data_IF_351294339161
#
_entry.id   IF_351294339161
#
_cell.length_a   1.000
_cell.length_b   1.000
_cell.length_c   1.000
_cell.angle_alpha   90.00
_cell.angle_beta   90.00
_cell.angle_gamma   90.00
#
_symmetry.space_group_name_H-M   'P 1'
#
loop_
_entity.id
_entity.type
_entity.pdbx_description
1 polymer ?
#
# COMPACT_ATOMS: atom_id res chain seq x y z
N UNK A 1 -30.32 -9.87 17.51
CA UNK A 1 -29.52 -9.54 16.33
C UNK A 1 -29.39 -10.80 15.69
N UNK A 2 -29.49 -10.89 14.21
CA UNK A 2 -29.30 -12.08 12.82
C UNK A 2 -27.95 -11.83 12.45
N UNK A 3 -27.16 -12.63 13.11
CA UNK A 3 -25.85 -12.46 12.36
C UNK A 3 -25.31 -13.70 11.88
N UNK A 4 -24.96 -13.20 10.13
CA UNK A 4 -24.23 -14.31 9.44
C UNK A 4 -23.27 -14.99 9.92
N UNK A 5 -23.17 -16.26 10.49
CA UNK A 5 -22.01 -17.09 10.45
C UNK A 5 -21.82 -18.29 9.97
N UNK A 6 -20.65 -19.01 9.86
CA UNK A 6 -20.65 -20.36 9.37
C UNK A 6 -20.81 -21.39 10.79
N UNK A 7 -21.63 -22.36 10.24
CA UNK A 7 -22.87 -23.28 11.60
C UNK A 7 -22.47 -24.58 11.30
N UNK A 8 -21.64 -25.42 11.80
CA UNK A 8 -21.55 -26.51 11.71
C UNK A 8 -22.98 -27.50 11.87
N UNK A 9 -22.87 -28.46 10.74
CA UNK A 9 -23.78 -28.86 10.28
C UNK A 9 -24.80 -29.98 11.40
N UNK A 10 -25.53 -29.79 11.85
CA UNK A 10 -26.67 -30.96 12.65
C UNK A 10 -27.64 -30.19 13.88
N UNK A 11 -26.92 -29.03 14.28
CA UNK A 11 -27.09 -28.44 15.86
C UNK A 11 -28.21 -27.56 15.99
N UNK A 12 -28.07 -26.47 14.95
CA UNK A 12 -29.40 -25.81 14.82
C UNK A 12 -29.87 -26.04 13.33
N UNK A 13 -31.20 -25.84 13.18
CA UNK A 13 -31.43 -25.69 11.89
C UNK A 13 -31.30 -23.97 11.15
N UNK A 14 -30.99 -24.65 9.69
CA UNK A 14 -29.89 -23.48 9.05
C UNK A 14 -30.99 -23.13 7.87
N UNK A 15 -31.27 -22.39 7.39
CA UNK A 15 -31.19 -21.33 5.97
C UNK A 15 -30.20 -21.13 5.21
N UNK A 16 -29.77 -21.61 4.50
CA UNK A 16 -28.42 -21.38 3.57
C UNK A 16 -28.91 -20.55 2.09
N UNK A 17 -28.00 -19.63 2.18
CA UNK A 17 -27.53 -18.19 1.25
C UNK A 17 -26.68 -18.65 0.44
N UNK A 18 -27.04 -18.81 -0.84
CA UNK A 18 -26.29 -18.85 -2.23
C UNK A 18 -25.39 -17.43 -2.58
N UNK A 19 -24.99 -16.42 -1.44
CA UNK A 19 -24.34 -15.32 -1.73
C UNK A 19 -22.64 -15.79 -1.26
N UNK A 20 -21.68 -15.13 -2.19
CA UNK A 20 -20.54 -15.52 -1.31
C UNK A 20 -20.15 -14.29 -1.06
N UNK A 21 -19.17 -14.60 0.07
CA UNK A 21 -18.79 -13.73 1.00
C UNK A 21 -17.04 -13.71 0.60
N UNK A 22 -16.39 -12.59 0.76
CA UNK A 22 -14.86 -12.56 0.59
C UNK A 22 -14.28 -12.19 1.54
N UNK A 23 -13.10 -13.01 2.02
CA UNK A 23 -12.40 -12.69 3.17
C UNK A 23 -11.14 -12.24 2.61
N UNK A 24 -10.57 -11.42 2.85
CA UNK A 24 -9.64 -10.18 2.61
C UNK A 24 -8.58 -10.04 4.06
N UNK A 25 -7.23 -9.80 3.90
CA UNK A 25 -6.31 -9.39 4.67
C UNK A 25 -6.37 -8.01 4.76
N UNK A 26 -6.62 -7.45 6.35
CA UNK A 26 -6.92 -5.78 6.68
C UNK A 26 -5.16 -5.72 7.18
N UNK A 27 -4.50 -4.67 6.78
CA UNK A 27 -3.16 -4.49 6.47
C UNK A 27 -3.16 -2.95 7.38
N UNK A 28 -1.94 -2.90 8.39
CA UNK A 28 -1.63 -1.56 8.74
C UNK A 28 -1.04 -0.67 7.59
N UNK A 29 -0.84 0.49 7.10
CA UNK A 29 -0.41 1.66 6.42
C UNK A 29 1.50 1.43 6.99
N UNK A 30 2.06 1.07 6.39
CA UNK A 30 3.29 1.87 6.92
C UNK A 30 3.93 3.21 6.08
N UNK A 31 3.87 3.90 7.27
CA UNK A 31 3.36 5.28 7.11
C UNK A 31 4.97 6.00 7.08
N UNK A 32 6.50 4.96 7.46
CA UNK A 32 7.75 5.17 7.05
C UNK A 32 8.28 5.77 5.85
N UNK A 33 8.32 7.16 5.88
CA UNK A 33 9.12 7.46 4.53
C UNK A 33 10.46 7.28 4.77
N UNK A 34 11.19 6.15 3.99
CA UNK A 34 12.24 6.18 3.48
C UNK A 34 12.72 7.62 2.58
N UNK A 35 13.14 8.73 3.01
CA UNK A 35 13.38 10.34 2.46
C UNK A 35 14.62 9.96 1.94
N UNK A 36 15.86 9.52 2.64
CA UNK A 36 17.10 9.68 1.72
C UNK A 36 16.84 8.43 0.47
N UNK A 37 16.38 7.42 0.27
CA UNK A 37 16.62 6.45 -0.68
C UNK A 37 15.32 7.16 -1.64
N UNK A 38 14.28 8.12 -1.01
CA UNK A 38 13.07 9.07 -1.89
C UNK A 38 14.47 10.20 -2.88
N UNK A 39 15.15 10.48 -2.31
CA UNK A 39 15.27 11.63 -2.93
C UNK A 39 16.26 11.51 -4.04
N UNK A 40 17.05 10.31 -3.89
CA UNK A 40 18.54 9.63 -4.99
C UNK A 40 17.44 9.05 -5.68
N UNK A 41 15.75 8.41 -6.04
CA UNK A 41 15.58 7.82 -6.96
C UNK A 41 15.07 8.68 -7.93
N UNK A 42 15.03 10.09 -8.08
CA UNK A 42 14.62 11.17 -9.26
C UNK A 42 15.55 10.78 -10.12
N UNK A 43 16.49 10.52 -10.07
CA UNK A 43 17.63 10.29 -10.77
C UNK A 43 18.31 8.97 -10.92
N UNK A 44 18.41 8.58 -12.18
CA UNK A 44 19.15 7.61 -12.42
C UNK A 44 20.65 7.24 -11.82
N UNK A 45 20.82 6.70 -11.96
CA UNK A 45 22.15 5.94 -11.16
C UNK A 45 23.49 6.35 -12.17
N UNK A 46 22.78 6.30 -13.81
CA UNK A 46 24.05 6.99 -14.55
C UNK A 46 24.25 8.41 -14.44
N UNK A 47 22.50 9.31 -14.15
CA UNK A 47 23.09 10.69 -14.11
C UNK A 47 23.77 10.66 -13.31
N UNK A 48 23.57 10.05 -11.81
CA UNK A 48 24.37 10.47 -10.59
C UNK A 48 25.86 10.37 -10.42
N UNK A 49 26.24 9.18 -11.44
CA UNK A 49 27.61 9.31 -11.95
C UNK A 49 28.22 9.91 -12.81
N UNK A 50 27.12 10.65 -13.99
CA UNK A 50 28.02 11.47 -14.48
C UNK A 50 27.82 12.67 -14.03
N UNK A 51 26.94 13.20 -12.90
CA UNK A 51 27.90 14.40 -12.03
C UNK A 51 28.76 14.58 -11.15
N UNK A 52 28.93 13.37 -10.21
CA UNK A 52 29.91 12.70 -9.57
C UNK A 52 31.05 13.19 -10.72
N UNK A 53 31.50 12.32 -11.73
CA UNK A 53 32.54 12.47 -12.66
C UNK A 53 32.65 13.65 -13.47
N UNK A 54 31.90 14.39 -13.49
CA UNK A 54 32.08 15.75 -13.93
C UNK A 54 32.61 17.00 -12.95
N UNK A 55 32.09 16.86 -11.62
CA UNK A 55 32.65 17.01 -10.03
C UNK A 55 34.35 17.01 -10.16
N UNK A 56 34.63 15.52 -10.58
CA UNK A 56 35.59 14.93 -10.01
C UNK A 56 37.11 15.84 -11.45
N UNK A 57 36.57 15.71 -12.52
CA UNK A 57 37.36 15.90 -13.77
C UNK A 57 37.32 17.85 -13.68
N UNK A 58 36.56 18.01 -12.86
CA UNK A 58 36.65 19.85 -13.08
C UNK A 58 37.31 19.71 -11.53
N UNK A 59 37.63 19.12 -11.00
CA UNK A 59 38.30 19.32 -9.65
C UNK A 59 39.77 19.21 -9.74
N UNK A 60 40.08 18.10 -10.78
CA UNK A 60 41.61 17.74 -11.40
C UNK A 60 42.33 18.31 -12.19
N UNK A 61 41.04 19.29 -13.42
CA UNK A 61 41.67 20.17 -13.98
C UNK A 61 41.39 21.18 -13.29
N UNK A 62 41.00 21.62 -12.20
CA UNK A 62 40.84 22.79 -11.25
C UNK A 62 42.99 23.01 -10.85
N UNK A 63 43.04 21.46 -10.07
CA UNK A 63 44.64 21.24 -9.51
C UNK A 63 45.39 21.23 -9.95
N UNK A 64 45.21 20.56 -11.50
CA UNK A 64 46.25 20.49 -12.29
C UNK A 64 46.68 21.84 -12.88
N UNK A 65 45.22 22.77 -12.87
CA UNK A 65 46.05 24.24 -13.99
C UNK A 65 47.31 24.82 -12.39
N UNK A 66 46.88 24.79 -11.23
CA UNK A 66 47.79 25.00 -10.17
C UNK A 66 49.27 24.56 -10.17
N UNK A 67 49.50 23.40 -10.95
CA UNK A 67 50.87 23.05 -10.56
C UNK A 67 51.69 23.48 -11.81
N UNK A 68 52.77 23.88 -11.82
CA UNK A 68 53.48 23.95 -12.89
C UNK A 68 54.30 23.14 -13.26
N UNK A 69 53.19 21.96 -14.01
CA UNK A 69 53.44 21.00 -14.82
C UNK A 69 53.51 20.80 -16.40
N UNK A 70 53.79 20.66 -17.18
CA UNK A 70 53.33 20.67 -19.13
C UNK A 70 52.32 20.95 -19.70
N UNK A 71 51.73 19.85 -18.37
CA UNK A 71 50.15 19.70 -18.79
C UNK A 71 49.33 21.42 -18.13
N UNK A 72 49.79 21.57 -17.10
CA UNK A 72 49.24 22.92 -16.21
C UNK A 72 49.19 24.04 -16.62
N UNK A 73 50.49 24.09 -17.76
CA UNK A 73 51.00 25.47 -18.50
C UNK A 73 50.33 24.91 -19.75
N UNK A 74 49.57 24.14 -20.32
CA UNK A 74 49.01 23.97 -21.52
C UNK A 74 47.68 24.19 -21.22
N UNK A 75 47.20 23.84 -20.34
CA UNK A 75 45.51 24.17 -19.62
C UNK A 75 45.56 25.89 -19.46
N UNK A 76 46.60 26.17 -18.59
CA UNK A 76 46.27 27.67 -18.63
C UNK A 76 47.04 28.85 -19.95
N UNK A 77 47.09 28.09 -21.12
CA UNK A 77 47.62 28.91 -22.38
C UNK A 77 45.96 28.84 -22.64
N UNK A 78 45.29 27.65 -22.55
CA UNK A 78 44.09 27.18 -22.77
C UNK A 78 42.88 28.61 -22.65
N UNK A 79 42.64 28.64 -20.74
CA UNK A 79 42.01 29.21 -20.06
C UNK A 79 42.42 31.07 -20.10
N UNK A 80 43.61 30.84 -20.96
CA UNK A 80 43.93 32.43 -20.99
C UNK A 80 43.68 32.92 -22.73
N UNK A 81 42.78 32.12 -23.72
CA UNK A 81 41.85 32.92 -24.59
C UNK A 81 40.60 33.12 -23.55
N UNK A 82 39.89 34.43 -23.94
CA UNK A 82 38.87 34.97 -22.90
C UNK A 82 37.51 34.15 -23.72
N UNK A 83 37.98 33.60 -24.66
CA UNK A 83 36.06 33.42 -25.55
C UNK A 83 36.13 32.21 -24.84
N UNK A 84 36.99 30.73 -24.78
CA UNK A 84 36.68 29.63 -24.65
C UNK A 84 36.15 29.54 -23.28
N UNK A 85 36.82 29.73 -21.79
CA UNK A 85 36.26 29.68 -20.60
C UNK A 85 34.98 30.21 -20.37
N UNK A 86 34.77 31.31 -21.41
CA UNK A 86 33.75 31.83 -21.19
C UNK A 86 32.28 31.23 -21.98
N UNK A 87 32.60 30.90 -22.52
CA UNK A 87 31.46 29.66 -23.38
C UNK A 87 31.47 28.30 -22.30
N UNK A 88 32.18 27.93 -22.18
CA UNK A 88 32.45 26.59 -21.23
C UNK A 88 31.38 27.14 -19.62
N UNK A 89 32.15 27.90 -19.15
CA UNK A 89 30.88 28.36 -18.25
C UNK A 89 29.47 28.69 -18.62
N UNK A 90 28.69 29.38 -19.26
CA UNK A 90 27.77 29.53 -19.59
C UNK A 90 27.46 28.34 -19.77
N UNK A 91 28.23 26.64 -20.41
CA UNK A 91 27.10 26.16 -20.92
C UNK A 91 27.18 25.14 -19.57
N UNK A 92 27.88 25.18 -18.74
CA UNK A 92 27.88 24.33 -17.49
C UNK A 92 26.94 25.12 -17.17
N UNK A 93 26.93 26.32 -16.83
CA UNK A 93 25.93 26.84 -16.08
C UNK A 93 24.52 26.75 -16.09
N UNK A 94 23.93 26.75 -17.71
CA UNK A 94 22.49 26.35 -18.16
C UNK A 94 22.70 24.82 -18.26
N UNK A 95 23.25 24.02 -18.26
CA UNK A 95 23.40 22.58 -17.91
C UNK A 95 22.74 22.37 -16.55
N UNK A 96 23.75 23.04 -15.55
CA UNK A 96 23.64 22.58 -13.84
C UNK A 96 22.02 23.19 -13.81
N UNK A 97 21.44 24.69 -14.43
CA UNK A 97 20.11 24.83 -14.37
C UNK A 97 18.99 23.83 -14.80
N UNK A 98 19.35 23.65 -15.50
CA UNK A 98 18.54 22.50 -16.47
C UNK A 98 18.39 21.17 -15.65
N UNK A 99 19.53 20.50 -14.95
CA UNK A 99 20.04 19.27 -14.12
C UNK A 99 19.28 19.76 -12.62
N UNK A 100 19.34 20.92 -12.38
CA UNK A 100 18.50 21.20 -10.67
C UNK A 100 17.14 21.53 -11.04
N UNK A 101 16.58 22.04 -12.43
CA UNK A 101 15.27 22.64 -12.03
C UNK A 101 14.65 20.61 -13.06
N UNK A 102 14.81 20.38 -13.51
CA UNK A 102 14.66 18.87 -13.71
C UNK A 102 14.74 18.07 -12.30
N UNK A 103 15.71 18.41 -11.50
CA UNK A 103 15.52 16.99 -10.19
C UNK A 103 14.38 17.60 -9.20
N UNK A 104 14.44 19.05 -9.06
CA UNK A 104 13.50 19.52 -8.03
C UNK A 104 11.52 19.97 -9.28
N UNK A 105 11.32 19.56 -10.08
CA UNK A 105 10.41 18.71 -11.09
C UNK A 105 10.10 17.65 -10.36
N UNK A 106 10.63 16.80 -10.49
CA UNK A 106 10.91 15.27 -10.07
C UNK A 106 10.66 15.33 -8.85
N UNK A 107 11.36 15.64 -7.79
CA UNK A 107 11.04 15.42 -6.47
C UNK A 107 9.86 15.53 -6.27
N UNK A 108 9.41 16.99 -6.31
CA UNK A 108 8.02 17.42 -6.01
C UNK A 108 6.92 16.54 -7.05
N UNK A 109 6.63 16.06 -8.06
CA UNK A 109 6.47 15.51 -8.69
C UNK A 109 6.43 13.68 -7.93
N UNK A 110 7.91 13.16 -7.74
CA UNK A 110 7.68 11.79 -6.99
C UNK A 110 6.48 12.12 -5.46
N UNK A 111 6.92 13.08 -4.69
CA UNK A 111 6.50 13.56 -3.38
C UNK A 111 4.75 13.93 -3.77
N UNK A 112 4.69 14.19 -4.49
CA UNK A 112 3.25 14.74 -4.67
C UNK A 112 2.51 12.48 -4.98
N UNK A 113 3.26 11.92 -5.60
CA UNK A 113 2.93 10.92 -6.61
C UNK A 113 3.15 9.15 -5.62
N UNK A 114 4.33 9.29 -5.09
CA UNK A 114 4.67 8.20 -3.96
C UNK A 114 4.89 8.87 -2.59
N UNK A 115 4.44 9.70 -2.07
CA UNK A 115 4.62 10.14 -0.69
C UNK A 115 4.67 9.13 0.32
N UNK A 116 4.22 8.29 0.34
CA UNK A 116 3.94 6.47 0.65
C UNK A 116 4.32 5.19 0.31
N UNK A 117 5.15 4.38 0.65
CA UNK A 117 5.21 2.87 0.31
C UNK A 117 4.40 2.58 -0.42
N UNK A 118 3.51 2.06 -1.69
CA UNK A 118 2.78 1.34 -2.21
C UNK A 118 2.06 0.26 -1.30
N UNK A 119 0.71 0.26 -1.25
CA UNK A 119 0.01 -0.41 -0.37
C UNK A 119 0.26 -2.05 -1.42
N UNK A 120 0.47 -3.15 -0.67
CA UNK A 120 0.11 -4.56 -1.45
C UNK A 120 -0.94 -4.71 -1.54
N UNK A 121 -1.13 -4.81 -3.06
CA UNK A 121 -2.36 -5.32 -3.69
C UNK A 121 -2.25 -6.60 -3.91
N UNK A 122 -1.85 -7.48 -4.06
CA UNK A 122 -1.16 -9.08 -4.02
C UNK A 122 -1.27 -9.54 -2.51
N UNK A 123 -1.75 -10.85 -2.66
CA UNK A 123 -1.03 -11.95 -1.35
C UNK A 123 0.40 -11.96 -1.44
N UNK A 124 0.60 -12.24 -2.30
CA UNK A 124 2.49 -12.24 -2.22
C UNK A 124 3.27 -11.21 -2.00
N UNK A 125 2.74 -10.00 -2.61
CA UNK A 125 3.38 -8.79 -2.05
C UNK A 125 2.86 -8.00 -0.67
N UNK A 126 2.27 -9.12 0.06
CA UNK A 126 1.70 -9.09 1.62
C UNK A 126 2.96 -9.81 1.90
N UNK A 127 2.79 -11.29 1.54
CA UNK A 127 3.70 -12.03 2.11
C UNK A 127 4.91 -12.05 1.75
N UNK A 128 5.29 -10.57 1.38
CA UNK A 128 6.73 -10.06 1.17
C UNK A 128 7.24 -9.18 2.08
N UNK A 129 5.98 -8.75 2.79
CA UNK A 129 6.51 -7.65 4.14
C UNK A 129 6.42 -8.96 5.65
N UNK A 130 7.16 -8.13 6.16
CA UNK A 130 7.11 -8.57 7.45
C UNK A 130 5.91 -8.50 8.57
N UNK A 131 4.94 -8.17 8.17
CA UNK A 131 3.42 -7.65 9.00
C UNK A 131 3.30 -9.12 9.41
N UNK A 132 3.24 -8.96 11.09
CA UNK A 132 2.62 -9.82 11.79
C UNK A 132 0.92 -10.33 11.50
N UNK A 133 0.27 -11.60 11.50
CA UNK A 133 -1.23 -11.62 11.21
C UNK A 133 -1.28 -12.50 12.77
N UNK A 134 -2.53 -11.50 13.15
CA UNK A 134 -3.55 -11.88 14.39
C UNK A 134 -4.27 -12.96 13.84
N UNK A 135 -4.31 -13.86 14.57
CA UNK A 135 -5.17 -15.01 14.61
C UNK A 135 -5.99 -15.16 15.69
N UNK A 136 -7.08 -14.88 15.91
CA UNK A 136 -8.29 -15.20 16.80
C UNK A 136 -8.40 -16.62 17.08
N UNK A 137 -8.79 -16.46 18.82
CA UNK A 137 -9.21 -18.19 18.99
C UNK A 137 -10.43 -18.29 18.17
N UNK A 138 -10.41 -19.69 17.60
CA UNK A 138 -11.08 -20.59 16.50
C UNK A 138 -11.18 -20.06 15.59
N UNK A 139 -9.87 -19.61 14.78
CA UNK A 139 -9.87 -19.56 13.50
C UNK A 139 -9.02 -20.78 12.96
N UNK A 140 -8.67 -21.68 13.67
CA UNK A 140 -7.71 -22.89 12.75
C UNK A 140 -8.65 -23.96 12.19
N UNK A 141 -10.37 -23.89 11.93
CA UNK A 141 -11.62 -24.50 11.36
C UNK A 141 -11.72 -23.61 10.35
N UNK A 142 -11.90 -22.23 9.90
CA UNK A 142 -10.99 -21.68 8.75
C UNK A 142 -10.39 -21.47 8.15
N UNK A 143 -8.52 -21.64 8.91
CA UNK A 143 -7.80 -22.13 7.97
C UNK A 143 -7.40 -23.53 7.23
N UNK A 144 -8.08 -24.26 8.06
CA UNK A 144 -7.71 -25.47 7.82
C UNK A 144 -8.26 -26.12 6.41
N UNK A 145 -9.46 -25.04 5.97
CA UNK A 145 -10.44 -25.03 4.91
C UNK A 145 -9.92 -24.32 3.57
N UNK A 146 -8.59 -23.50 4.15
CA UNK A 146 -7.89 -22.67 3.11
C UNK A 146 -7.32 -22.95 2.51
N UNK A 147 -6.18 -22.89 1.32
CA UNK A 147 -5.14 -23.19 0.23
C UNK A 147 -4.09 -23.68 1.03
N UNK A 148 -3.30 -24.71 1.60
CA UNK A 148 -2.37 -25.15 2.30
C UNK A 148 -1.33 -24.25 2.45
N UNK A 149 -1.23 -23.67 0.64
CA UNK A 149 0.20 -22.68 0.58
C UNK A 149 -0.31 -21.46 1.54
N UNK A 150 -1.53 -20.81 1.33
CA UNK A 150 -2.11 -19.70 2.22
C UNK A 150 -1.77 -19.88 3.40
N UNK A 151 -2.60 -20.93 3.99
CA UNK A 151 -2.82 -21.21 5.69
C UNK A 151 -1.37 -21.35 6.24
N UNK A 152 -0.14 -22.25 5.34
CA UNK A 152 0.92 -21.98 5.92
C UNK A 152 1.27 -20.66 6.01
N UNK A 153 1.53 -20.03 4.91
CA UNK A 153 1.74 -18.49 5.21
C UNK A 153 1.29 -17.55 6.51
N UNK A 154 0.23 -17.88 6.20
CA UNK A 154 -0.56 -17.45 7.47
C UNK A 154 -0.11 -17.93 8.98
N UNK A 155 0.07 -19.30 9.10
CA UNK A 155 0.11 -19.68 10.15
C UNK A 155 1.76 -19.34 10.86
N UNK A 156 2.37 -18.97 9.56
CA UNK A 156 3.86 -18.72 10.21
C UNK A 156 3.98 -17.54 10.56
N UNK A 157 3.00 -16.53 10.33
CA UNK A 157 3.20 -14.97 10.54
C UNK A 157 2.17 -14.88 12.15
N UNK A 158 1.53 -16.35 12.68
CA UNK A 158 0.23 -16.05 13.43
C UNK A 158 0.90 -15.24 14.69
N UNK A 159 0.29 -14.42 15.09
CA UNK A 159 0.43 -13.43 16.21
C UNK A 159 -0.72 -13.52 17.17
N UNK A 160 -0.95 -14.33 18.23
CA UNK A 160 -2.16 -14.04 19.18
C UNK A 160 -3.12 -13.00 19.16
N UNK A 161 -4.48 -12.84 19.40
CA UNK A 161 -5.12 -12.17 19.81
C UNK A 161 -5.04 -11.16 20.28
N UNK A 162 -4.36 -11.22 21.43
CA UNK A 162 -3.73 -11.38 23.04
C UNK A 162 -2.86 -9.76 22.47
N UNK A 163 -1.73 -10.25 21.81
CA UNK A 163 -0.15 -9.27 21.64
C UNK A 163 -0.89 -8.18 20.18
N UNK A 164 -1.87 -8.11 19.60
CA UNK A 164 -1.87 -7.16 18.98
C UNK A 164 -3.59 -7.32 18.91
N UNK A 165 -4.12 -6.24 18.82
CA UNK A 165 -5.40 -5.55 18.86
C UNK A 165 -5.79 -5.27 17.30
N UNK A 166 -7.49 -5.64 17.59
CA UNK A 166 -7.93 -5.71 16.03
C UNK A 166 -7.83 -3.83 15.64
N UNK A 167 -7.50 -3.82 14.18
CA UNK A 167 -6.94 -2.87 13.13
C UNK A 167 -5.84 -1.80 14.20
N UNK A 168 -4.89 -2.54 14.81
CA UNK A 168 -3.85 -1.92 15.32
C UNK A 168 -2.75 -1.49 14.26
N UNK A 169 -1.43 -0.17 14.46
CA UNK A 169 -0.63 -0.29 13.32
C UNK A 169 0.06 -1.55 13.13
N UNK A 170 0.55 -2.17 14.19
CA UNK A 170 1.63 -3.31 14.08
C UNK A 170 1.44 -4.77 12.91
N UNK A 171 0.51 -4.85 13.13
CA UNK A 171 -0.50 -6.14 13.00
C UNK A 171 -1.63 -6.25 11.91
N UNK A 172 -1.41 -7.02 10.54
CA UNK A 172 -2.42 -7.27 9.92
C UNK A 172 -3.68 -8.73 10.49
N UNK A 173 -4.88 -8.85 10.11
CA UNK A 173 -6.02 -9.54 10.29
C UNK A 173 -6.84 -9.82 9.41
N UNK A 174 -7.55 -10.96 9.77
CA UNK A 174 -8.20 -11.57 9.02
C UNK A 174 -9.35 -11.08 9.05
N UNK A 175 -10.48 -10.55 7.96
CA UNK A 175 -11.64 -10.22 8.29
C UNK A 175 -12.45 -10.26 6.55
N UNK A 176 -14.11 -10.16 6.81
CA UNK A 176 -15.03 -10.19 5.90
C UNK A 176 -14.48 -8.93 5.18
N UNK A 177 -14.48 -8.59 3.56
CA UNK A 177 -14.31 -7.69 2.70
C UNK A 177 -15.33 -6.51 3.54
N UNK A 178 -16.51 -7.17 3.36
CA UNK A 178 -18.22 -5.86 3.72
C UNK A 178 -17.50 -5.34 5.16
N UNK A 179 -17.33 -5.85 6.29
CA UNK A 179 -17.06 -5.40 7.47
C UNK A 179 -15.95 -4.48 8.01
N UNK A 180 -14.97 -5.27 7.28
CA UNK A 180 -13.29 -4.20 6.90
C UNK A 180 -13.53 -3.10 6.42
N UNK A 181 -14.49 -3.11 5.23
CA UNK A 181 -15.13 -1.48 4.54
C UNK A 181 -15.52 -0.51 5.19
N UNK A 182 -16.62 -1.29 6.12
CA UNK A 182 -16.99 -0.47 7.07
C UNK A 182 -16.46 0.50 8.24
N UNK A 183 -15.64 -0.43 9.03
CA UNK A 183 -14.82 -0.21 9.62
C UNK A 183 -13.77 0.25 9.45
N UNK A 184 -13.11 0.42 8.60
CA UNK A 184 -12.17 1.30 8.22
C UNK A 184 -12.70 2.76 7.78
N UNK A 185 -13.66 2.71 7.08
CA UNK A 185 -14.50 3.89 6.75
C UNK A 185 -15.11 4.52 7.52
N UNK A 186 -15.50 3.89 9.11
CA UNK A 186 -16.07 5.05 9.55
C UNK A 186 -15.25 4.84 10.61
N UNK A 187 -15.13 3.78 11.36
CA UNK A 187 -14.41 3.42 12.65
C UNK A 187 -12.90 3.84 13.09
N UNK A 188 -11.95 3.39 11.72
CA UNK A 188 -10.74 4.03 12.17
C UNK A 188 -10.42 4.96 11.86
N UNK A 189 -9.91 5.63 12.30
CA UNK A 189 -9.36 7.32 12.53
C UNK A 189 -8.38 7.43 11.62
N UNK A 190 -8.70 9.02 10.83
CA UNK A 190 -7.22 9.00 10.20
C UNK A 190 -6.38 9.73 10.69
N UNK A 191 -5.23 9.17 10.06
CA UNK A 191 -3.91 9.53 10.95
C UNK A 191 -3.49 10.77 10.62
N UNK A 192 -3.63 12.15 11.78
CA UNK A 192 -3.27 13.09 11.52
C UNK A 192 -2.21 13.53 10.75
N UNK A 193 -1.03 12.94 10.83
CA UNK A 193 0.50 13.39 10.31
C UNK A 193 0.17 12.86 9.10
N UNK A 194 -0.27 11.91 8.11
CA UNK A 194 -0.15 10.94 6.75
C UNK A 194 -1.36 11.38 6.10
N UNK A 195 -2.83 11.63 6.80
CA UNK A 195 -3.73 12.14 5.91
C UNK A 195 -4.53 11.01 5.69
N UNK A 196 -3.84 9.83 5.88
CA UNK A 196 -4.14 8.15 5.49
C UNK A 196 -5.39 7.77 6.61
N UNK A 197 -6.03 7.05 6.25
CA UNK A 197 -6.78 5.56 6.96
C UNK A 197 -5.07 5.00 7.63
N UNK A 198 -5.40 4.47 8.73
CA UNK A 198 -4.48 4.08 9.57
C UNK A 198 -4.00 2.57 8.90
N UNK A 199 -5.31 1.83 8.28
CA UNK A 199 -5.23 0.40 7.76
C UNK A 199 -6.00 0.40 6.22
N UNK A 200 -5.60 -0.43 5.23
CA UNK A 200 -6.24 -0.99 3.95
C UNK A 200 -6.39 -2.21 3.90
N UNK A 201 -7.21 -2.59 2.89
CA UNK A 201 -7.65 -4.05 2.47
C UNK A 201 -6.60 -3.95 1.67
N UNK A 202 -6.40 -5.37 1.42
CA UNK A 202 -5.43 -6.55 0.39
C UNK A 202 -6.66 -6.90 -0.43
N UNK A 203 -6.43 -6.27 -1.76
CA UNK A 203 -7.46 -6.38 -3.32
C UNK A 203 -7.52 -8.17 -3.55
N UNK A 204 -6.39 -8.42 -3.02
CA UNK A 204 -6.48 -9.94 -3.37
C UNK A 204 -7.32 -11.14 -1.96
N UNK A 205 -8.45 -11.81 -2.19
CA UNK A 205 -9.19 -12.57 -1.63
C UNK A 205 -8.49 -13.66 -0.79
N UNK A 206 -8.41 -14.10 0.21
CA UNK A 206 -7.80 -14.97 0.90
C UNK A 206 -8.71 -16.28 0.30
N UNK A 207 -10.41 -15.86 0.34
CA UNK A 207 -11.04 -17.19 0.38
C UNK A 207 -12.36 -16.45 0.15
N UNK A 208 -12.99 -17.22 -0.75
CA UNK A 208 -14.29 -17.25 -1.25
C UNK A 208 -15.30 -18.09 -0.64
N UNK A 209 -16.31 -17.65 0.03
CA UNK A 209 -17.08 -18.73 0.37
C UNK A 209 -18.47 -18.74 0.22
N UNK A 210 -18.90 -19.79 -0.34
CA UNK A 210 -20.54 -19.35 -0.90
C UNK A 210 -21.45 -20.57 -0.08
N UNK A 211 -21.54 -20.68 1.09
CA UNK A 211 -21.97 -20.91 1.94
C UNK A 211 -22.26 -20.42 3.24
N UNK A 212 -23.11 -19.31 3.42
CA UNK A 212 -23.83 -18.78 4.38
C UNK A 212 -25.10 -18.92 4.62
N UNK A 213 -25.11 -19.09 6.24
CA UNK A 213 -26.61 -19.50 6.49
C UNK A 213 -27.13 -18.77 7.79
N UNK A 214 -28.49 -18.60 7.70
CA UNK A 214 -28.94 -18.03 9.18
C UNK A 214 -29.19 -19.05 9.81
N UNK A 215 -28.95 -18.98 10.52
CA UNK A 215 -29.27 -20.28 12.15
C UNK A 215 -29.91 -19.54 12.77
N UNK A 216 -31.47 -20.54 12.98
CA UNK A 216 -32.26 -20.10 14.50
C UNK A 216 -32.40 -21.26 15.03
N UNK A 217 -32.89 -20.96 16.36
CA UNK A 217 -33.43 -21.94 17.43
C UNK A 217 -33.89 -22.99 16.66
N UNK A 218 -33.72 -24.21 17.69
CA UNK A 218 -34.65 -25.14 17.55
C UNK A 218 -36.53 -25.21 17.67
N UNK A 219 -36.64 -25.74 16.51
CA UNK A 219 -38.19 -25.36 16.62
C UNK A 219 -39.05 -23.99 16.27
N UNK A 220 -37.92 -23.24 16.00
CA UNK A 220 -38.64 -21.79 15.39
C UNK A 220 -39.21 -21.51 14.63
N UNK A 221 -40.29 -20.96 14.31
CA UNK A 221 -41.49 -21.21 12.93
C UNK A 221 -40.95 -20.02 11.93
N UNK A 222 -39.92 -18.98 12.76
CA UNK A 222 -39.19 -18.10 11.78
C UNK A 222 -38.53 -18.82 10.97
N UNK A 223 -38.35 -20.28 11.20
CA UNK A 223 -36.99 -21.12 10.04
C UNK A 223 -37.77 -20.89 8.41
N UNK A 224 -39.05 -21.46 8.86
CA UNK A 224 -40.08 -21.85 7.65
C UNK A 224 -40.03 -20.31 6.53
N UNK A 225 -40.76 -19.61 7.55
CA UNK A 225 -41.12 -17.84 7.48
C UNK A 225 -39.82 -17.27 6.51
N UNK A 226 -38.98 -16.94 6.76
CA UNK A 226 -37.43 -16.77 6.25
C UNK A 226 -37.01 -17.80 4.74
N UNK A 227 -36.73 -18.86 5.33
CA UNK A 227 -36.83 -19.42 3.79
C UNK A 227 -37.63 -19.14 2.74
N UNK A 228 -38.87 -18.50 3.08
CA UNK A 228 -39.91 -18.32 2.12
C UNK A 228 -39.62 -16.94 1.99
N UNK A 229 -39.74 -15.96 2.44
CA UNK A 229 -39.42 -14.78 2.11
C UNK A 229 -37.90 -14.72 1.03
N UNK A 230 -36.81 -15.19 1.60
CA UNK A 230 -35.73 -15.09 0.98
C UNK A 230 -35.79 -15.66 -0.47
N UNK A 231 -36.57 -16.92 -0.40
CA UNK A 231 -36.98 -17.51 -1.68
C UNK A 231 -37.59 -16.46 -2.47
N UNK A 232 -38.55 -15.66 -2.20
CA UNK A 232 -38.90 -14.64 -2.94
C UNK A 232 -38.06 -13.49 -3.11
N UNK A 233 -37.28 -12.99 -2.37
CA UNK A 233 -36.06 -12.35 -2.60
C UNK A 233 -35.62 -12.55 -4.16
N UNK A 234 -35.33 -14.08 -3.99
CA UNK A 234 -33.80 -14.53 -5.04
C UNK A 234 -35.25 -14.34 -6.21
N UNK A 235 -36.44 -15.04 -6.17
CA UNK A 235 -37.06 -14.41 -7.49
C UNK A 235 -37.12 -13.32 -7.69
N UNK A 236 -37.45 -12.43 -7.28
CA UNK A 236 -37.76 -10.98 -7.38
C UNK A 236 -36.29 -10.70 -7.42
N UNK A 237 -35.33 -11.31 -7.82
CA UNK A 237 -33.69 -10.43 -8.24
C UNK A 237 -33.18 -9.83 -7.29
N UNK A 238 -33.73 -9.27 -6.19
CA UNK A 238 -33.50 -8.21 -5.26
C UNK A 238 -31.95 -8.62 -4.92
N UNK A 239 -31.67 -9.91 -4.39
CA UNK A 239 -30.47 -10.46 -3.68
C UNK A 239 -29.42 -9.81 -5.17
N UNK A 240 -29.84 -10.69 -6.69
CA UNK A 240 -28.86 -10.10 -7.41
C UNK A 240 -28.51 -8.61 -7.59
N UNK A 241 -29.43 -7.74 -7.33
CA UNK A 241 -29.12 -6.22 -6.96
C UNK A 241 -28.56 -5.91 -5.94
N UNK A 242 -28.42 -6.57 -4.87
CA UNK A 242 -27.46 -5.89 -3.72
C UNK A 242 -26.44 -6.91 -3.74
N UNK A 243 -26.00 -7.79 -4.68
CA UNK A 243 -25.05 -8.54 -4.81
C UNK A 243 -24.15 -7.76 -6.00
N UNK A 244 -24.44 -7.37 -7.47
CA UNK A 244 -24.12 -6.61 -8.22
C UNK A 244 -23.62 -5.23 -6.97
N UNK A 245 -24.44 -4.80 -6.72
CA UNK A 245 -23.79 -3.39 -5.89
C UNK A 245 -22.51 -3.56 -4.71
N UNK A 246 -22.59 -4.81 -4.08
CA UNK A 246 -21.72 -5.09 -3.14
C UNK A 246 -20.66 -5.43 -4.38
N UNK A 247 -20.36 -6.75 -5.52
CA UNK A 247 -19.33 -6.25 -6.24
C UNK A 247 -18.86 -5.34 -6.78
N UNK A 248 -19.74 -4.14 -6.75
CA UNK A 248 -19.33 -2.67 -7.13
C UNK A 248 -18.29 -2.30 -6.37
N UNK A 249 -18.44 -2.51 -4.88
CA UNK A 249 -17.39 -1.91 -3.64
C UNK A 249 -16.25 -2.78 -4.06
N UNK A 250 -15.79 -3.82 -4.57
CA UNK A 250 -14.65 -4.93 -4.99
C UNK A 250 -13.98 -4.27 -5.91
N UNK A 251 -14.53 -3.57 -6.96
CA UNK A 251 -13.80 -3.04 -7.50
C UNK A 251 -12.90 -1.68 -7.47
N UNK A 252 -11.10 -1.75 -8.30
CA UNK A 252 -10.61 -1.18 -7.48
C UNK A 252 -10.45 0.30 -7.71
N UNK A 253 -11.09 0.65 -8.51
CA UNK A 253 -11.60 2.25 -9.30
C UNK A 253 -11.76 3.24 -8.41
N UNK A 254 -12.66 2.53 -6.96
CA UNK A 254 -12.70 3.58 -5.65
C UNK A 254 -12.16 3.79 -4.77
N UNK A 255 -11.30 3.01 -4.70
CA UNK A 255 -9.84 3.15 -3.36
C UNK A 255 -9.07 3.79 -3.71
N UNK A 256 -8.99 4.59 -4.83
CA UNK A 256 -8.00 5.79 -5.04
C UNK A 256 -8.75 6.86 -3.59
N UNK A 257 -8.09 6.75 -2.93
CA UNK A 257 -8.31 7.81 -1.75
C UNK A 257 -8.34 9.00 -1.93
N UNK A 258 -8.75 10.46 -1.77
CA UNK A 258 -9.04 11.23 -1.65
C UNK A 258 -7.65 11.87 -1.12
N UNK A 259 -7.20 12.73 -2.06
CA UNK A 259 -5.61 12.65 -1.83
C UNK A 259 -6.06 14.24 -1.11
N UNK A 260 -5.79 14.31 0.63
CA UNK A 260 -6.29 15.42 1.37
C UNK A 260 -4.76 15.70 2.30
N UNK A 261 -4.20 17.03 1.55
CA UNK A 261 -3.27 17.80 2.14
C UNK A 261 -1.88 17.41 2.58
N UNK A 262 -1.23 18.21 2.14
CA UNK A 262 -0.18 18.96 1.94
C UNK A 262 1.07 18.69 2.84
N UNK A 263 2.57 18.50 2.33
CA UNK A 263 3.53 18.31 2.88
C UNK A 263 3.60 19.07 3.64
N UNK A 264 3.94 18.40 4.88
CA UNK A 264 4.37 19.03 6.13
C UNK A 264 5.70 19.05 7.07
N UNK A 265 6.44 20.11 7.46
CA UNK A 265 7.25 20.28 7.86
C UNK A 265 8.07 19.04 8.46
N UNK A 266 7.17 18.53 9.47
CA UNK A 266 7.57 17.14 9.95
C UNK A 266 8.00 15.90 9.35
N UNK A 267 7.59 16.04 8.08
CA UNK A 267 8.21 14.54 6.80
C UNK A 267 9.51 15.17 6.59
N UNK A 268 10.21 16.52 6.68
CA UNK A 268 11.60 16.56 6.00
C UNK A 268 12.46 16.38 7.49
N UNK A 269 11.97 16.33 8.42
CA UNK A 269 13.24 16.50 9.78
C UNK A 269 14.22 15.14 9.80
N UNK A 270 13.94 14.70 8.85
CA UNK A 270 15.34 12.56 8.34
C UNK A 270 16.17 13.88 7.77
N UNK A 271 16.03 14.85 6.87
CA UNK A 271 16.77 15.73 6.00
C UNK A 271 17.85 16.72 7.23
N UNK A 272 17.19 16.63 8.63
CA UNK A 272 18.18 17.95 9.27
C UNK A 272 19.12 17.05 10.24
#
# INVERSE_FOLDING_TARGET
>A
MLTRRHVDTGILPVVYIAEATYFSLVAPHNTEINLPQSLLRPFSYEVWLFIVGCAVVISILNELSQYDTRMGVWLRWIYSYPTLPSFYSICFTLISFVLIESYLATVTSFFLAYRFVPDAKTLEDFFATDIPIRLEEGMDTFLNNLEPRVSDLIVARGVRGTECEEFSSGCAHLDTFARAWVRIKELVGVDPISGRKRSYIVLEMVARYSCMSYAFARDSPLTVVVAVYLRWMYEAGLVRLFHQDYEQYLQPNDYEHTHEDSLAFEHLMSLW
#
